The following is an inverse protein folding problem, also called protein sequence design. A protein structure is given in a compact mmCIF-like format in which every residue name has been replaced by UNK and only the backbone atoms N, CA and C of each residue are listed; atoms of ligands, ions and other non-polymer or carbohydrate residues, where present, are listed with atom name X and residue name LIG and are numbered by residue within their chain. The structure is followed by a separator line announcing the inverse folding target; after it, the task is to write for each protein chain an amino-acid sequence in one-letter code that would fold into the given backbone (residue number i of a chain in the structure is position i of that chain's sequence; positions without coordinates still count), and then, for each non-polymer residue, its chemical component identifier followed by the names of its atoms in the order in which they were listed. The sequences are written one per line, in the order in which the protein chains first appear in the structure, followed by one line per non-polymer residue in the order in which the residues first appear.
data_IF_296634774156
#
_entry.id   IF_296634774156
#
_cell.length_a   1.000
_cell.length_b   1.000
_cell.length_c   1.000
_cell.angle_alpha   90.00
_cell.angle_beta   90.00
_cell.angle_gamma   90.00
#
_symmetry.space_group_name_H-M   'P 1'
#
loop_
_entity.id
_entity.type
_entity.pdbx_description
1 polymer ?
#
# COMPACT_ATOMS: atom_id res chain seq x y z
N UNK A 1 10.83 -6.39 17.87
CA UNK A 1 11.45 -4.84 17.99
C UNK A 1 10.60 -3.93 16.82
N UNK A 2 10.24 -3.36 17.61
CA UNK A 2 9.08 -2.51 16.29
C UNK A 2 10.06 -1.35 15.75
N UNK A 3 11.44 -0.85 15.91
CA UNK A 3 11.65 0.19 15.18
C UNK A 3 12.58 -0.82 14.19
N UNK A 4 12.93 -2.07 14.62
CA UNK A 4 13.42 -2.90 13.71
C UNK A 4 12.83 -4.00 12.57
N UNK A 5 11.63 -4.49 13.11
CA UNK A 5 10.49 -4.87 12.40
C UNK A 5 9.40 -4.09 11.80
N UNK A 6 9.17 -3.38 12.42
CA UNK A 6 8.18 -2.37 12.06
C UNK A 6 8.63 -1.25 10.52
N UNK A 7 9.90 -0.95 10.90
CA UNK A 7 10.10 -0.20 9.93
C UNK A 7 10.61 -1.39 8.59
N UNK A 8 11.00 -2.27 8.62
CA UNK A 8 11.15 -3.68 7.77
C UNK A 8 9.97 -3.81 6.94
N UNK A 9 8.66 -4.10 7.42
CA UNK A 9 7.60 -4.45 7.03
C UNK A 9 7.05 -3.18 6.83
N UNK A 10 6.84 -1.95 7.09
CA UNK A 10 6.20 -0.40 6.08
C UNK A 10 6.81 -0.19 4.84
N UNK A 11 7.98 -0.25 5.10
CA UNK A 11 8.72 -0.10 3.91
C UNK A 11 9.00 -0.79 2.52
N UNK A 12 8.44 -2.47 3.36
CA UNK A 12 8.67 -3.19 2.58
C UNK A 12 7.25 -3.45 1.53
N UNK A 13 6.28 -3.36 2.37
CA UNK A 13 4.76 -2.86 2.22
C UNK A 13 4.88 -1.66 0.72
N UNK A 14 5.73 -0.82 0.91
CA UNK A 14 6.09 0.55 0.30
C UNK A 14 6.94 0.13 -0.79
N UNK A 15 7.52 -1.13 -0.95
CA UNK A 15 8.66 -1.66 -2.10
C UNK A 15 8.04 -2.12 -2.94
N UNK A 16 7.26 -3.44 -2.35
CA UNK A 16 5.97 -3.88 -3.44
C UNK A 16 5.26 -3.01 -4.23
N UNK A 17 4.77 -2.24 -3.61
CA UNK A 17 3.86 -1.45 -4.99
C UNK A 17 4.85 -0.36 -5.31
N UNK A 18 5.72 0.18 -5.19
CA UNK A 18 6.60 0.39 -5.58
C UNK A 18 7.11 0.06 -7.28
N UNK A 19 7.93 -1.20 -6.91
CA UNK A 19 7.85 -2.16 -7.66
C UNK A 19 7.11 -2.48 -8.85
N UNK A 20 6.20 -2.63 -8.59
CA UNK A 20 4.99 -2.85 -9.38
C UNK A 20 4.31 -1.63 -10.37
N UNK A 21 4.30 -0.07 -9.43
CA UNK A 21 4.36 0.81 -10.03
C UNK A 21 5.26 1.15 -11.53
N UNK A 22 6.56 0.69 -10.67
CA UNK A 22 7.95 0.80 -11.96
C UNK A 22 7.76 0.08 -12.86
N UNK A 23 7.33 -1.14 -12.94
CA UNK A 23 7.43 -2.56 -13.19
C UNK A 23 8.85 -2.91 -13.45
N UNK A 24 9.47 -3.23 -12.09
CA UNK A 24 10.76 -3.66 -11.65
C UNK A 24 10.38 -4.67 -11.08
N UNK A 25 11.43 -5.92 -11.38
CA UNK A 25 10.91 -7.09 -10.49
C UNK A 25 11.78 -6.92 -9.42
N UNK A 26 11.40 -7.92 -7.98
CA UNK A 26 12.24 -7.29 -6.47
C UNK A 26 13.45 -8.46 -7.09
N UNK A 27 13.60 -9.54 -7.36
CA UNK A 27 14.98 -10.63 -8.00
C UNK A 27 15.96 -9.49 -8.59
N UNK A 28 15.53 -8.61 -9.44
CA UNK A 28 16.23 -8.00 -10.19
C UNK A 28 16.98 -6.36 -9.64
N UNK A 29 16.75 -6.07 -8.80
CA UNK A 29 16.70 -4.66 -8.71
C UNK A 29 18.15 -4.56 -7.64
N UNK A 30 18.65 -3.63 -7.90
CA UNK A 30 19.83 -3.24 -7.08
C UNK A 30 19.21 -2.33 -5.78
N UNK A 31 19.32 -2.91 -4.43
CA UNK A 31 19.06 -2.26 -3.27
C UNK A 31 20.00 -1.60 -2.34
N UNK A 32 20.35 -0.65 -2.22
CA UNK A 32 21.44 0.21 -1.22
C UNK A 32 20.38 0.63 -0.15
N UNK A 33 21.11 -0.07 0.85
CA UNK A 33 21.11 0.27 2.41
C UNK A 33 21.98 1.07 2.91
N UNK A 34 21.96 2.32 3.40
CA UNK A 34 22.47 2.97 4.14
C UNK A 34 22.52 3.23 5.78
N UNK A 35 23.15 2.30 6.18
CA UNK A 35 22.66 2.16 7.81
C UNK A 35 22.62 0.67 7.76
N UNK A 36 23.98 0.59 8.50
CA UNK A 36 24.06 -1.03 8.97
C UNK A 36 23.97 -1.61 10.37
N UNK A 37 22.47 -0.94 10.87
CA UNK A 37 22.23 -1.06 12.36
C UNK A 37 21.48 -2.16 12.69
N UNK A 38 21.16 -2.60 13.39
CA UNK A 38 19.57 -2.98 13.36
C UNK A 38 18.87 -2.96 12.66
N UNK A 39 18.04 -1.82 12.44
CA UNK A 39 16.95 -1.97 11.70
C UNK A 39 17.37 -1.92 9.94
N UNK A 40 18.57 -2.00 9.86
CA UNK A 40 19.32 -2.11 8.59
C UNK A 40 19.13 -3.36 8.23
N UNK A 41 19.72 -4.47 8.94
CA UNK A 41 20.02 -5.63 9.19
C UNK A 41 18.47 -6.06 8.49
N UNK A 42 17.41 -6.16 9.44
CA UNK A 42 15.80 -6.46 9.60
C UNK A 42 15.43 -5.97 8.24
N UNK A 43 15.59 -4.93 7.31
CA UNK A 43 15.16 -4.59 6.31
C UNK A 43 15.52 -5.66 5.31
N UNK A 44 17.06 -5.51 5.03
CA UNK A 44 17.64 -6.73 4.29
C UNK A 44 17.48 -7.91 4.72
N UNK A 45 17.05 -8.43 5.38
CA UNK A 45 17.11 -9.48 5.50
C UNK A 45 15.16 -9.94 5.44
N UNK A 46 14.35 -8.67 5.61
CA UNK A 46 13.23 -8.98 4.85
C UNK A 46 13.06 -8.96 3.41
N UNK A 47 14.00 -7.93 2.88
CA UNK A 47 13.53 -7.80 1.62
C UNK A 47 13.74 -8.57 0.57
N UNK A 48 15.14 -10.13 1.50
CA UNK A 48 15.53 -10.94 1.09
C UNK A 48 14.12 -12.02 1.13
N UNK A 49 13.15 -12.20 1.92
CA UNK A 49 11.73 -12.75 2.14
C UNK A 49 11.33 -12.42 1.16
N UNK A 50 10.72 -11.10 0.92
CA UNK A 50 10.43 -10.52 -0.23
C UNK A 50 10.46 -10.92 -1.67
N UNK A 51 11.76 -11.58 -1.94
CA UNK A 51 12.14 -12.06 -2.88
C UNK A 51 13.70 -11.29 -3.60
N UNK A 52 13.91 -10.57 -2.70
CA UNK A 52 15.12 -9.33 -3.45
C UNK A 52 16.30 -10.44 -3.20
N UNK A 53 17.55 -10.62 -4.12
CA UNK A 53 18.19 -11.29 -4.73
C UNK A 53 19.40 -11.04 -3.69
N UNK A 54 20.14 -11.12 -2.48
CA UNK A 54 20.76 -10.95 -1.01
C UNK A 54 22.27 -10.16 -1.93
N UNK A 55 22.95 -10.94 -3.08
CA UNK A 55 23.53 -10.36 -3.73
C UNK A 55 23.27 -9.50 -4.44
N UNK A 56 22.33 -8.48 -4.76
CA UNK A 56 22.12 -7.07 -5.01
C UNK A 56 21.60 -6.13 -3.59
N UNK A 57 21.65 -6.55 -2.73
CA UNK A 57 21.75 -6.03 -1.60
C UNK A 57 23.28 -5.55 -0.92
N UNK A 58 23.49 -4.16 -1.51
CA UNK A 58 24.93 -3.56 -1.05
C UNK A 58 24.24 -2.56 0.21
N UNK A 59 25.25 -2.70 1.42
CA UNK A 59 25.23 -1.92 3.11
C UNK A 59 25.79 -1.17 2.86
N UNK A 60 25.47 0.08 3.49
CA UNK A 60 26.96 0.72 4.01
C UNK A 60 26.57 1.42 5.62
N UNK A 61 27.72 1.88 5.96
CA UNK A 61 27.78 1.90 7.34
C UNK A 61 28.44 3.04 7.62
N UNK A 62 29.21 3.78 8.63
CA UNK A 62 29.97 5.10 8.81
C UNK A 62 31.27 4.75 8.26
N UNK A 63 31.68 3.95 7.81
CA UNK A 63 32.96 3.69 7.03
C UNK A 63 32.96 3.45 5.44
N UNK A 64 31.76 3.41 5.15
CA UNK A 64 31.39 2.82 3.78
C UNK A 64 30.70 1.74 3.42
N UNK A 65 31.14 1.41 2.36
CA UNK A 65 30.45 0.13 1.99
C UNK A 65 30.72 -1.30 2.72
N UNK A 66 30.01 -2.01 2.67
CA UNK A 66 30.58 -3.41 3.63
C UNK A 66 30.69 -3.88 2.56
N UNK A 67 31.98 -4.91 2.57
CA UNK A 67 32.68 -5.72 1.22
C UNK A 67 33.35 -6.95 2.40
N UNK A 68 33.98 -7.89 1.36
CA UNK A 68 34.53 -8.96 1.64
C UNK A 68 35.77 -8.95 2.26
N UNK A 69 36.50 -8.17 1.91
CA UNK A 69 37.84 -7.97 2.54
C UNK A 69 37.89 -6.59 3.15
N UNK A 70 37.06 -5.89 4.09
CA UNK A 70 36.93 -5.45 5.02
C UNK A 70 36.80 -5.95 6.13
N UNK A 71 38.18 -5.55 7.22
CA UNK A 71 38.81 -6.13 8.12
C UNK A 71 39.00 -5.40 9.50
N UNK A 72 38.22 -4.19 9.45
CA UNK A 72 38.23 -3.02 10.23
C UNK A 72 36.98 -3.58 11.42
N UNK A 73 37.33 -2.28 12.79
CA UNK A 73 36.55 -2.95 14.06
C UNK A 73 35.04 -2.62 14.13
N UNK A 74 34.73 -2.38 12.81
CA UNK A 74 33.05 -1.93 12.90
C UNK A 74 32.22 -3.15 12.18
N UNK A 75 32.99 -4.68 11.50
CA UNK A 75 32.40 -5.33 10.85
C UNK A 75 31.90 -6.08 12.55
N UNK A 76 30.78 -7.10 12.01
CA UNK A 76 30.14 -7.80 12.93
C UNK A 76 30.07 -8.88 12.36
N UNK A 77 29.65 -10.14 12.59
CA UNK A 77 28.91 -11.53 11.99
C UNK A 77 27.92 -11.24 11.57
N UNK A 78 26.67 -9.96 11.67
CA UNK A 78 25.70 -9.47 10.93
C UNK A 78 25.72 -8.66 9.84
N UNK A 79 26.72 -8.11 9.64
CA UNK A 79 27.31 -7.25 8.54
C UNK A 79 27.64 -7.84 7.78
N UNK A 80 28.89 -9.14 8.44
CA UNK A 80 29.52 -9.86 7.10
C UNK A 80 28.80 -11.32 6.50
N UNK A 81 26.96 -10.98 6.95
CA UNK A 81 26.58 -11.68 6.16
C UNK A 81 25.87 -10.98 4.57
N UNK A 82 25.95 -9.49 4.63
CA UNK A 82 26.02 -8.92 3.69
C UNK A 82 27.35 -7.90 3.27
N UNK A 83 28.59 -8.82 3.35
CA UNK A 83 29.58 -8.49 3.12
C UNK A 83 29.77 -8.94 1.27
N UNK A 84 29.81 -7.70 0.43
CA UNK A 84 29.94 -8.24 -1.02
C UNK A 84 31.17 -8.42 -1.55
N UNK A 85 31.70 -9.28 -2.26
CA UNK A 85 32.75 -8.51 -3.76
C UNK A 85 32.60 -8.03 -4.54
N UNK A 86 33.31 -6.77 -3.92
CA UNK A 86 33.32 -5.36 -4.65
C UNK A 86 33.96 -4.71 -4.66
N UNK A 87 34.10 -3.56 -5.54
CA UNK A 87 35.45 -2.68 -5.45
C UNK A 87 34.66 -1.11 -5.02
N UNK A 88 33.26 -1.38 -4.96
CA UNK A 88 32.59 -0.45 -4.26
C UNK A 88 32.73 0.43 -2.97
N UNK A 89 33.16 1.33 -2.91
CA UNK A 89 34.02 1.72 -1.29
C UNK A 89 33.03 2.93 -0.26
N UNK A 90 32.34 3.83 -1.21
CA UNK A 90 31.45 5.05 -0.89
C UNK A 90 30.21 4.59 -1.50
N UNK A 91 29.14 5.62 -0.61
CA UNK A 91 28.02 5.99 -0.56
C UNK A 91 27.87 6.42 -2.26
N UNK A 92 28.35 6.96 -2.99
CA UNK A 92 28.20 7.34 -3.78
C UNK A 92 28.33 6.30 -4.81
N UNK A 93 29.33 5.61 -4.98
CA UNK A 93 29.65 4.71 -5.80
C UNK A 93 28.41 3.58 -5.45
N UNK A 94 28.21 3.05 -4.26
CA UNK A 94 26.92 2.26 -4.16
C UNK A 94 25.51 2.60 -4.90
N UNK A 95 25.49 4.08 -4.62
CA UNK A 95 24.19 3.91 -5.47
C UNK A 95 23.96 4.67 -6.79
N UNK A 96 24.92 5.12 -7.54
CA UNK A 96 25.37 4.98 -8.67
C UNK A 96 24.41 3.54 -9.20
N UNK A 97 23.88 3.79 -10.33
CA UNK A 97 22.70 2.96 -10.84
C UNK A 97 22.35 1.97 -10.26
N UNK A 98 22.02 2.18 -8.77
CA UNK A 98 21.18 1.56 -7.94
C UNK A 98 19.36 2.12 -8.24
N UNK A 99 18.59 0.81 -7.62
CA UNK A 99 16.86 0.88 -8.58
C UNK A 99 16.66 1.63 -7.24
N UNK A 100 17.41 1.32 -5.46
CA UNK A 100 16.60 1.36 -4.36
C UNK A 100 17.69 2.18 -3.37
N UNK A 101 17.29 3.44 -2.69
CA UNK A 101 17.95 3.53 -1.88
C UNK A 101 16.90 3.50 -0.54
N UNK A 102 17.65 2.99 0.57
CA UNK A 102 17.19 2.92 1.83
C UNK A 102 17.64 3.59 3.16
N UNK A 103 17.50 4.53 3.38
CA UNK A 103 17.75 5.29 4.27
C UNK A 103 17.62 5.17 5.90
N UNK A 104 19.06 3.97 6.73
CA UNK A 104 18.66 4.26 7.93
C UNK A 104 19.93 4.73 8.84
N UNK A 105 20.28 5.95 8.84
CA UNK A 105 21.31 6.58 9.04
C UNK A 105 21.21 8.11 9.79
N UNK A 106 21.62 9.26 9.00
CA UNK A 106 22.06 10.58 9.34
C UNK A 106 21.53 11.25 8.59
N UNK A 107 21.10 12.54 9.26
CA UNK A 107 20.59 13.34 7.93
C UNK A 107 21.25 13.70 7.15
N UNK A 108 20.84 13.97 5.96
CA UNK A 108 22.03 14.92 4.63
C UNK A 108 22.71 13.77 3.86
N UNK A 109 22.44 12.92 4.24
CA UNK A 109 23.78 11.42 4.05
C UNK A 109 23.79 11.23 1.97
N UNK A 110 22.27 11.21 1.89
CA UNK A 110 22.20 11.43 0.63
C UNK A 110 22.22 12.33 -0.17
N UNK A 111 22.91 13.01 -1.44
CA UNK A 111 23.21 14.35 -2.25
C UNK A 111 22.29 14.00 -3.04
N UNK A 112 22.01 15.40 -3.81
CA UNK A 112 21.14 15.24 -5.11
C UNK A 112 21.81 14.72 -6.46
N UNK A 113 23.01 14.92 -6.54
CA UNK A 113 24.12 14.07 -7.47
C UNK A 113 24.29 12.44 -7.50
N UNK A 114 24.07 12.33 -6.54
CA UNK A 114 23.79 10.65 -6.42
C UNK A 114 22.46 10.40 -6.26
N UNK A 115 20.91 11.29 -6.22
CA UNK A 115 19.77 10.68 -6.45
C UNK A 115 20.01 10.97 -7.88
N UNK A 116 20.66 11.92 -8.85
CA UNK A 116 20.80 11.97 -10.46
C UNK A 116 21.52 10.56 -10.90
N UNK A 117 22.62 9.93 -10.28
CA UNK A 117 23.10 8.94 -10.71
C UNK A 117 21.94 7.26 -10.74
N UNK A 118 21.07 7.12 -10.05
CA UNK A 118 20.77 6.08 -9.57
C UNK A 118 19.75 5.75 -10.59
N UNK A 119 19.30 4.75 -11.10
CA UNK A 119 18.57 3.83 -12.12
C UNK A 119 17.68 4.62 -12.63
N UNK A 120 16.71 5.01 -13.79
CA UNK A 120 15.57 5.37 -14.16
C UNK A 120 14.35 4.74 -13.04
N UNK A 121 13.23 5.75 -12.53
CA UNK A 121 12.46 5.52 -11.58
C UNK A 121 12.68 4.73 -10.37
N UNK A 122 13.59 5.73 -9.87
CA UNK A 122 13.72 5.23 -8.20
C UNK A 122 13.40 5.44 -6.99
N UNK A 123 13.38 4.28 -6.30
CA UNK A 123 12.85 4.22 -5.74
C UNK A 123 13.74 4.50 -3.76
N UNK A 124 13.10 5.53 -3.15
CA UNK A 124 13.99 6.26 -1.85
C UNK A 124 12.86 6.29 -0.93
N UNK A 125 13.39 5.49 0.02
CA UNK A 125 13.14 5.75 1.46
C UNK A 125 13.73 6.35 2.22
N UNK A 126 13.88 7.19 2.52
CA UNK A 126 15.22 8.38 3.80
C UNK A 126 14.04 8.58 4.57
N UNK A 127 14.29 7.14 5.85
CA UNK A 127 13.83 7.04 6.70
C UNK A 127 14.63 7.66 8.45
N UNK A 128 15.79 8.79 8.08
CA UNK A 128 15.95 9.26 9.13
C UNK A 128 15.34 9.99 10.08
N UNK A 129 14.99 10.25 11.62
CA UNK A 129 14.43 11.35 11.89
C UNK A 129 15.20 12.10 12.67
N UNK A 130 14.72 13.21 13.44
CA UNK A 130 13.54 13.88 12.46
C UNK A 130 14.02 14.10 11.12
N UNK A 131 15.20 14.56 10.76
CA UNK A 131 15.45 15.30 9.48
C UNK A 131 15.69 13.89 8.43
N UNK A 132 15.74 13.73 7.59
CA UNK A 132 15.68 12.70 6.30
C UNK A 132 17.37 12.48 5.34
N UNK A 133 17.69 11.46 5.12
CA UNK A 133 18.96 11.25 4.49
C UNK A 133 18.89 12.56 2.92
N UNK A 134 17.83 12.60 2.83
CA UNK A 134 17.55 13.65 1.31
C UNK A 134 15.84 14.39 1.36
N UNK A 135 15.65 15.62 1.54
CA UNK A 135 14.45 16.28 1.68
C UNK A 135 13.69 15.81 0.28
N UNK A 136 12.35 15.97 0.70
CA UNK A 136 11.27 15.31 -0.81
C UNK A 136 11.65 16.64 -1.85
N UNK A 137 11.46 18.08 -1.41
CA UNK A 137 11.91 18.85 -2.45
C UNK A 137 13.17 18.72 -2.96
N UNK A 138 14.40 18.30 -2.63
CA UNK A 138 15.37 18.05 -3.12
C UNK A 138 15.61 17.27 -4.05
N UNK A 139 15.12 15.61 -3.79
CA UNK A 139 14.77 14.99 -4.58
C UNK A 139 13.90 15.47 -5.99
N UNK A 140 13.11 16.02 -5.63
CA UNK A 140 11.87 15.97 -6.60
C UNK A 140 13.30 17.36 -7.96
N UNK A 141 13.79 18.16 -7.07
CA UNK A 141 15.08 18.87 -7.71
C UNK A 141 15.99 17.77 -8.51
N UNK A 142 16.37 17.08 -8.26
CA UNK A 142 17.20 16.13 -8.01
C UNK A 142 16.64 15.51 -10.00
N UNK A 143 15.20 14.67 -9.65
CA UNK A 143 15.05 13.60 -10.65
C UNK A 143 13.53 13.79 -10.11
N UNK A 144 12.71 13.71 -11.34
CA UNK A 144 11.22 13.85 -11.16
C UNK A 144 10.61 13.20 -10.88
N UNK A 145 11.19 11.00 -11.74
CA UNK A 145 10.36 10.19 -11.50
C UNK A 145 10.60 9.73 -10.27
N UNK A 146 10.89 9.54 -9.37
CA UNK A 146 11.40 9.35 -8.22
C UNK A 146 10.13 9.10 -7.29
N UNK A 147 10.08 7.83 -7.04
CA UNK A 147 9.08 7.56 -5.34
C UNK A 147 10.13 7.77 -4.79
N UNK A 148 9.33 8.68 -3.65
CA UNK A 148 10.38 9.09 -2.43
C UNK A 148 8.83 8.64 -1.02
N UNK A 149 9.56 8.01 -0.40
CA UNK A 149 8.87 7.62 1.14
C UNK A 149 10.14 8.11 2.07
N UNK A 150 9.46 8.09 3.82
CA UNK A 150 9.89 8.86 4.68
C UNK A 150 9.19 8.58 5.96
N UNK A 151 9.99 8.88 7.11
CA UNK A 151 9.33 8.67 8.61
C UNK A 151 8.63 10.33 8.84
N UNK A 152 8.31 11.12 7.90
CA UNK A 152 7.87 12.56 8.23
C UNK A 152 6.44 11.94 7.48
N UNK A 153 5.35 13.27 8.47
CA UNK A 153 4.10 13.08 7.86
C UNK A 153 3.91 13.99 7.02
N UNK A 154 5.00 15.05 6.69
CA UNK A 154 4.17 16.08 5.53
C UNK A 154 4.91 16.07 4.14
N UNK A 155 5.81 14.60 3.82
CA UNK A 155 6.24 14.13 2.70
C UNK A 155 4.72 13.18 2.44
N UNK A 156 5.52 12.31 0.75
CA UNK A 156 4.42 11.59 0.63
C UNK A 156 4.62 10.22 0.81
N UNK A 157 4.33 9.27 0.94
CA UNK A 157 4.64 7.68 1.63
C UNK A 157 4.98 7.53 2.87
N UNK A 158 4.51 8.20 4.22
CA UNK A 158 5.32 8.40 5.46
C UNK A 158 5.27 6.64 5.71
N UNK A 159 6.66 6.20 6.03
CA UNK A 159 7.16 4.88 6.53
C UNK A 159 6.57 5.03 7.97
N UNK A 160 5.66 4.47 8.67
CA UNK A 160 5.34 4.99 9.71
C UNK A 160 5.04 3.65 10.57
N UNK A 161 5.35 3.48 11.87
CA UNK A 161 5.15 1.86 12.55
C UNK A 161 4.30 2.37 12.87
N UNK A 162 3.07 3.08 12.95
CA UNK A 162 1.75 3.03 13.46
C UNK A 162 0.72 2.26 12.73
N UNK A 163 1.00 2.00 11.31
CA UNK A 163 0.97 0.97 9.99
C UNK A 163 0.82 -0.58 10.84
N UNK A 164 1.66 -0.66 11.68
CA UNK A 164 1.93 -2.44 11.23
C UNK A 164 2.23 -2.94 13.22
N UNK A 165 2.94 -1.90 13.91
CA UNK A 165 1.95 -2.88 15.32
C UNK A 165 1.17 -2.86 15.89
N UNK A 166 0.30 -2.36 16.10
CA UNK A 166 -1.17 -2.16 16.63
C UNK A 166 -1.72 -3.28 16.39
N UNK A 167 -1.74 -4.07 14.71
CA UNK A 167 -2.82 -4.77 13.84
C UNK A 167 -1.92 -5.80 13.65
N UNK A 168 -0.66 -6.29 13.47
CA UNK A 168 0.23 -6.94 13.46
C UNK A 168 -0.30 -7.83 15.01
N UNK A 169 -0.02 -7.27 16.26
CA UNK A 169 -0.34 -7.67 17.95
C UNK A 169 -1.44 -8.10 17.90
N UNK A 170 -2.23 -7.24 17.16
CA UNK A 170 -3.71 -8.07 17.38
C UNK A 170 -4.16 -9.24 16.92
N UNK A 171 -3.38 -9.39 15.47
CA UNK A 171 -3.48 -10.74 14.54
C UNK A 171 -2.99 -11.71 15.75
N UNK A 172 -1.72 -11.75 16.11
CA UNK A 172 -0.80 -12.12 16.89
C UNK A 172 -1.59 -12.54 17.94
N UNK A 173 -2.23 -11.52 18.96
CA UNK A 173 -2.67 -11.80 20.24
C UNK A 173 -3.95 -12.83 20.16
N UNK A 174 -5.16 -12.64 18.98
CA UNK A 174 -6.32 -13.66 18.67
C UNK A 174 -6.31 -14.63 18.58
N UNK A 175 -4.85 -15.01 17.92
CA UNK A 175 -4.72 -16.36 17.66
C UNK A 175 -3.58 -17.30 18.72
N UNK A 176 -2.92 -16.24 19.62
CA UNK A 176 -2.81 -16.48 20.93
C UNK A 176 -1.06 -17.50 19.89
N UNK A 177 -0.47 -16.69 19.36
CA UNK A 177 0.94 -16.75 18.44
C UNK A 177 1.68 -17.45 19.36
N UNK A 178 2.68 -17.88 19.49
CA UNK A 178 4.08 -17.85 20.31
C UNK A 178 5.22 -17.10 19.88
N UNK A 179 5.01 -16.66 18.56
CA UNK A 179 5.99 -15.88 17.75
C UNK A 179 5.48 -15.06 17.29
N UNK A 180 6.22 -14.22 16.35
CA UNK A 180 5.70 -13.20 15.62
C UNK A 180 7.16 -13.75 14.07
N UNK A 181 6.88 -14.94 13.55
CA UNK A 181 7.47 -15.04 12.32
C UNK A 181 7.46 -14.59 10.88
N UNK A 182 8.95 -14.78 10.13
CA UNK A 182 8.50 -14.30 8.90
C UNK A 182 7.67 -14.32 8.05
N UNK A 183 6.64 -15.25 8.04
CA UNK A 183 5.66 -15.64 6.88
C UNK A 183 4.46 -14.36 7.54
N UNK A 184 4.15 -14.20 8.93
CA UNK A 184 3.53 -12.96 9.58
C UNK A 184 3.81 -11.77 9.16
N UNK A 185 5.27 -11.26 9.28
CA UNK A 185 5.43 -10.23 8.41
C UNK A 185 5.64 -9.87 7.12
N UNK A 186 5.15 -10.72 6.20
CA UNK A 186 5.36 -10.94 4.60
C UNK A 186 3.72 -10.52 4.55
N UNK A 187 2.89 -11.20 5.68
CA UNK A 187 1.59 -11.41 5.32
C UNK A 187 0.82 -9.41 5.80
N UNK A 188 1.65 -9.21 6.75
CA UNK A 188 1.38 -7.68 7.34
C UNK A 188 1.41 -6.74 6.32
N UNK A 189 2.70 -6.74 5.19
CA UNK A 189 3.42 -5.94 4.22
C UNK A 189 2.32 -6.09 3.11
N UNK A 190 2.17 -7.30 2.44
CA UNK A 190 1.12 -7.81 1.68
C UNK A 190 -0.46 -6.96 1.45
N UNK A 191 -0.73 -7.13 2.99
CA UNK A 191 -2.19 -6.62 3.25
C UNK A 191 -1.89 -5.28 3.42
N UNK A 192 -1.23 -4.66 3.76
CA UNK A 192 -0.42 -3.10 3.46
C UNK A 192 -0.60 -2.96 2.37
N UNK A 193 0.18 -3.29 0.98
CA UNK A 193 0.70 -2.90 0.11
C UNK A 193 -0.95 -3.25 -0.61
N UNK A 194 -1.71 -4.10 -0.70
CA UNK A 194 -2.98 -4.21 -1.29
C UNK A 194 -4.26 -3.37 -0.72
N UNK A 195 -4.45 -2.56 0.53
CA UNK A 195 -4.98 -1.61 1.07
C UNK A 195 -4.69 -0.74 0.29
N UNK A 196 -3.20 -0.12 0.04
CA UNK A 196 -3.32 1.48 -0.36
C UNK A 196 -3.70 1.69 -1.99
N UNK A 197 -4.07 0.10 -3.00
CA UNK A 197 -4.92 0.24 -4.04
C UNK A 197 -6.48 0.01 -4.08
N UNK A 198 -6.51 0.17 -3.02
CA UNK A 198 -7.95 0.17 -2.54
C UNK A 198 -8.45 1.67 -2.28
N UNK A 199 -9.83 1.96 -2.81
CA UNK A 199 -10.56 3.28 -3.03
C UNK A 199 -10.50 3.53 -1.11
N UNK A 200 -9.58 4.84 -1.21
CA UNK A 200 -9.62 5.70 0.12
C UNK A 200 -10.62 6.27 0.51
N UNK A 201 -11.45 6.19 1.91
CA UNK A 201 -12.68 6.65 2.54
C UNK A 201 -12.20 8.16 2.42
N UNK A 202 -13.71 8.94 2.41
CA UNK A 202 -13.95 10.30 2.44
C UNK A 202 -13.18 10.57 4.18
N UNK A 203 -13.40 9.62 4.78
CA UNK A 203 -13.21 9.63 6.29
C UNK A 203 -11.41 10.18 6.51
N UNK A 204 -10.54 9.55 5.78
CA UNK A 204 -9.22 9.40 5.90
C UNK A 204 -9.15 10.63 4.82
N UNK A 205 -9.23 10.94 3.81
CA UNK A 205 -9.28 12.28 2.84
C UNK A 205 -9.58 13.21 3.75
N UNK A 206 -10.83 13.57 4.55
CA UNK A 206 -10.54 14.61 5.43
C UNK A 206 -9.60 14.63 6.44
N UNK A 207 -9.73 13.70 7.36
CA UNK A 207 -8.58 13.77 8.09
C UNK A 207 -7.25 14.32 8.23
N UNK A 208 -6.83 14.58 6.43
CA UNK A 208 -5.57 14.44 6.64
C UNK A 208 -5.86 15.81 5.21
N UNK A 209 -7.05 16.34 4.97
CA UNK A 209 -7.12 17.69 4.28
C UNK A 209 -6.94 17.70 2.73
N UNK A 210 -7.14 16.47 1.99
CA UNK A 210 -7.17 16.07 1.41
C UNK A 210 -8.20 15.88 0.16
N UNK A 211 -8.15 16.86 -0.59
CA UNK A 211 -9.35 16.28 -1.90
C UNK A 211 -9.69 14.58 -2.60
N UNK A 212 -8.17 14.24 -3.10
CA UNK A 212 -8.25 12.97 -3.59
C UNK A 212 -6.70 12.30 -3.62
N UNK A 213 -6.64 11.15 -2.95
CA UNK A 213 -5.95 10.18 -3.11
C UNK A 213 -6.03 9.01 -3.53
N UNK A 214 -5.41 8.99 -4.63
CA UNK A 214 -4.93 7.26 -4.92
C UNK A 214 -3.57 6.72 -5.41
N UNK A 215 -3.64 5.47 -5.59
CA UNK A 215 -2.75 4.86 -5.78
C UNK A 215 -1.39 5.23 -6.98
N UNK A 216 -0.70 5.56 -6.45
CA UNK A 216 0.54 6.42 -7.28
C UNK A 216 1.69 6.96 -7.04
N UNK A 217 2.73 7.61 -7.44
CA UNK A 217 4.04 8.00 -7.06
C UNK A 217 4.01 8.59 -6.09
N UNK A 218 2.63 9.16 -5.37
CA UNK A 218 2.86 9.92 -3.95
C UNK A 218 1.79 8.56 -3.19
N UNK A 219 1.13 7.81 -3.36
CA UNK A 219 0.88 7.47 -2.63
C UNK A 219 0.39 5.83 -2.59
N UNK A 220 1.74 4.82 -2.31
CA UNK A 220 1.98 3.69 -2.36
C UNK A 220 2.08 2.77 -0.83
N UNK A 221 1.86 3.90 0.47
CA UNK A 221 1.66 3.03 1.52
C UNK A 221 -0.08 3.82 2.10
N UNK A 222 -0.28 3.30 3.10
CA UNK A 222 -1.62 3.50 3.28
C UNK A 222 -1.48 4.70 4.42
N UNK A 223 -2.52 5.85 4.91
CA UNK A 223 -2.00 6.66 5.66
C UNK A 223 -2.16 6.11 6.99
N UNK A 224 -1.28 6.23 8.47
CA UNK A 224 -1.53 6.29 9.36
C UNK A 224 -2.62 5.67 10.18
N UNK A 225 -3.63 6.74 10.20
CA UNK A 225 -4.60 6.44 10.41
C UNK A 225 -6.03 6.10 9.81
N UNK A 226 -5.63 5.62 8.76
CA UNK A 226 -6.53 4.71 8.01
C UNK A 226 -7.17 3.53 8.76
N UNK A 227 -8.61 3.76 9.18
CA UNK A 227 -8.98 2.89 9.97
C UNK A 227 -9.54 1.36 9.49
N UNK A 228 -9.12 0.86 8.21
CA UNK A 228 -9.10 -0.03 7.11
C UNK A 228 -7.71 -1.19 7.57
N UNK A 229 -7.00 -0.62 8.08
CA UNK A 229 -5.59 -0.89 8.04
C UNK A 229 -6.23 -2.09 9.33
N UNK A 230 -6.78 -2.25 10.46
CA UNK A 230 -7.04 -3.48 11.52
C UNK A 230 -7.74 -4.73 10.76
N UNK A 231 -8.55 -4.09 9.51
CA UNK A 231 -9.25 -5.43 8.90
C UNK A 231 -8.85 -5.77 8.35
N UNK A 232 -7.42 -5.49 7.36
CA UNK A 232 -6.44 -5.77 6.58
C UNK A 232 -5.50 -6.41 7.37
N UNK A 233 -4.50 -6.22 8.12
CA UNK A 233 -2.95 -6.24 8.81
C UNK A 233 -3.96 -7.76 10.03
N UNK A 234 -4.73 -7.70 10.73
CA UNK A 234 -5.04 -8.59 11.83
C UNK A 234 -5.32 -9.59 11.42
N UNK A 235 -6.32 -10.15 9.91
CA UNK A 235 -6.72 -11.38 9.97
C UNK A 235 -5.69 -12.08 8.70
N UNK A 236 -4.79 -10.99 8.10
CA UNK A 236 -3.28 -11.70 7.11
C UNK A 236 -2.80 -12.59 8.15
N UNK A 237 -2.15 -11.81 9.40
CA UNK A 237 -0.99 -11.89 10.62
C UNK A 237 -2.05 -13.41 11.20
N UNK A 238 -3.10 -13.38 11.59
CA UNK A 238 -3.26 -14.32 12.44
C UNK A 238 -3.68 -15.68 11.13
N UNK A 239 -3.91 -15.47 9.96
CA UNK A 239 -3.85 -16.75 9.49
C UNK A 239 -2.40 -17.27 8.94
N UNK A 240 -1.65 -16.38 8.69
CA UNK A 240 -0.12 -16.76 8.68
C UNK A 240 0.15 -17.44 9.62
N UNK A 241 0.33 -16.77 10.90
CA UNK A 241 -0.04 -17.87 12.24
C UNK A 241 -0.40 -19.00 12.67
N UNK A 242 -1.83 -19.31 12.16
CA UNK A 242 -1.99 -20.50 11.90
C UNK A 242 -1.85 -21.15 10.84
N UNK A 243 -1.09 -21.07 9.60
CA UNK A 243 -1.03 -22.00 8.33
C UNK A 243 0.34 -22.37 8.91
N UNK A 244 1.53 -21.28 9.72
CA UNK A 244 2.86 -22.09 9.60
C UNK A 244 2.95 -22.48 11.43
N UNK A 245 1.56 -22.65 12.00
CA UNK A 245 1.57 -23.43 13.35
C UNK A 245 2.09 -22.66 14.56
N UNK A 246 2.55 -21.89 14.22
CA UNK A 246 2.81 -20.56 15.80
C UNK A 246 1.46 -20.39 16.55
N UNK A 247 0.86 -20.20 16.32
CA UNK A 247 -1.14 -20.32 16.37
C UNK A 247 -1.22 -21.29 17.65
N UNK A 248 -1.87 -20.87 18.89
CA UNK A 248 -2.09 -22.01 20.15
C UNK A 248 -3.64 -21.81 19.48
N UNK A 249 -4.29 -20.95 18.66
CA UNK A 249 -5.94 -21.23 18.70
C UNK A 249 -5.96 -20.81 17.20
N UNK A 250 -7.40 -21.80 16.68
CA UNK A 250 -7.75 -21.68 15.43
C UNK A 250 -8.82 -20.57 15.47
N UNK A 251 -8.89 -20.18 14.38
CA UNK A 251 -10.42 -19.18 14.15
C UNK A 251 -10.89 -18.99 13.33
N UNK A 252 -11.95 -18.69 13.12
CA UNK A 252 -12.69 -18.66 11.51
C UNK A 252 -12.90 -17.51 11.33
N UNK A 253 -11.87 -17.31 10.53
CA UNK A 253 -11.42 -15.51 9.90
C UNK A 253 -12.49 -14.97 9.22
N UNK A 254 -13.67 -15.60 8.91
CA UNK A 254 -14.98 -14.71 8.72
C UNK A 254 -15.69 -14.04 9.72
N UNK A 255 -16.19 -15.08 10.83
CA UNK A 255 -16.10 -14.42 12.63
C UNK A 255 -15.19 -13.72 12.76
N UNK A 256 -14.16 -13.49 12.75
CA UNK A 256 -13.05 -12.88 13.33
C UNK A 256 -13.34 -11.39 12.57
N UNK A 257 -13.20 -11.35 11.50
CA UNK A 257 -13.47 -10.41 10.57
C UNK A 257 -14.68 -9.43 11.13
N UNK A 258 -15.89 -10.54 11.55
CA UNK A 258 -17.20 -9.90 11.91
C UNK A 258 -17.04 -9.04 13.54
N UNK A 259 -15.52 -9.62 14.40
CA UNK A 259 -15.96 -9.21 15.55
C UNK A 259 -14.74 -8.26 15.37
N UNK A 260 -13.75 -7.70 14.90
CA UNK A 260 -12.82 -6.51 14.26
C UNK A 260 -14.00 -5.67 13.77
N UNK A 261 -15.04 -5.90 13.03
CA UNK A 261 -15.44 -4.55 12.78
C UNK A 261 -16.69 -4.03 14.03
N UNK A 262 -17.02 -5.13 14.80
CA UNK A 262 -17.52 -5.04 16.06
C UNK A 262 -16.63 -3.86 16.95
N UNK A 263 -15.58 -3.62 17.26
CA UNK A 263 -14.93 -3.01 17.92
C UNK A 263 -14.51 -1.59 16.96
N UNK A 264 -14.74 -1.31 16.16
CA UNK A 264 -14.94 -0.13 15.09
C UNK A 264 -15.88 0.58 15.58
N UNK A 265 -16.85 0.04 15.36
CA UNK A 265 -18.58 0.44 16.01
C UNK A 265 -19.35 -0.56 15.73
N UNK A 266 -20.76 0.32 16.04
CA UNK A 266 -22.27 -0.34 15.60
C UNK A 266 -22.14 -0.52 14.43
N UNK A 267 -21.88 0.78 13.96
CA UNK A 267 -22.08 0.80 12.44
C UNK A 267 -21.37 0.10 11.36
N UNK A 268 -19.82 -0.15 11.58
CA UNK A 268 -18.80 -0.24 11.24
C UNK A 268 -20.11 -2.63 10.58
N UNK A 269 -20.31 -2.81 11.98
CA UNK A 269 -21.17 -4.00 12.24
C UNK A 269 -22.21 -4.19 11.44
N UNK A 270 -22.92 -3.15 11.35
CA UNK A 270 -24.19 -3.09 10.64
C UNK A 270 -24.14 -3.32 9.32
N UNK A 271 -23.27 -2.65 8.50
CA UNK A 271 -22.95 -2.24 7.16
C UNK A 271 -22.44 -3.43 6.72
N UNK A 272 -21.48 -4.36 7.66
CA UNK A 272 -21.05 -5.35 6.99
C UNK A 272 -21.65 -7.16 6.99
N UNK A 273 -22.46 -6.44 8.12
CA UNK A 273 -23.92 -7.58 7.79
C UNK A 273 -24.69 -7.26 6.82
N UNK A 274 -25.10 -6.52 6.18
CA UNK A 274 -25.93 -5.66 5.15
C UNK A 274 -24.56 -6.72 3.52
N UNK A 275 -23.70 -6.31 3.58
CA UNK A 275 -23.04 -6.38 2.63
C UNK A 275 -22.59 -7.87 2.21
N UNK A 276 -22.42 -8.64 3.56
CA UNK A 276 -22.65 -9.91 3.34
C UNK A 276 -23.72 -10.62 2.92
N UNK A 277 -24.65 -10.20 3.35
CA UNK A 277 -26.17 -10.40 2.98
C UNK A 277 -26.67 -10.02 1.40
N UNK A 278 -25.68 -8.98 0.85
CA UNK A 278 -26.18 -8.33 -0.32
C UNK A 278 -24.94 -9.42 -1.03
N UNK A 279 -23.82 -9.65 -1.26
CA UNK A 279 -23.29 -10.95 -1.76
C UNK A 279 -23.12 -11.86 -2.00
N UNK A 280 -24.91 -12.53 -1.41
CA UNK A 280 -25.15 -13.99 -1.40
C UNK A 280 -25.96 -13.46 -2.41
N UNK A 281 -26.80 -12.72 -2.75
CA UNK A 281 -28.02 -12.95 -4.11
C UNK A 281 -27.37 -11.10 -4.31
N UNK A 282 -26.70 -10.73 -5.27
CA UNK A 282 -26.32 -9.76 -5.80
C UNK A 282 -27.30 -9.67 -6.74
N UNK A 283 -28.23 -8.44 -6.53
CA UNK A 283 -28.93 -7.45 -7.25
C UNK A 283 -28.52 -6.55 -8.14
N UNK A 284 -29.38 -6.59 -9.26
CA UNK A 284 -29.13 -5.21 -10.27
C UNK A 284 -29.81 -4.00 -9.77
N UNK A 285 -28.88 -3.23 -9.69
CA UNK A 285 -28.54 -1.74 -8.74
C UNK A 285 -28.76 -0.26 -10.23
N UNK A 286 -29.41 0.42 -9.94
CA UNK A 286 -29.54 1.65 -10.97
C UNK A 286 -28.97 2.45 -10.30
N UNK A 287 -27.60 2.94 -10.52
CA UNK A 287 -27.35 4.51 -10.26
C UNK A 287 -27.96 5.45 -11.42
N UNK A 288 -28.61 6.31 -10.89
CA UNK A 288 -29.46 7.52 -11.14
C UNK A 288 -28.49 8.55 -12.41
N UNK A 289 -27.31 9.16 -11.33
CA UNK A 289 -26.33 9.69 -11.50
C UNK A 289 -24.85 9.38 -12.19
N UNK A 290 -25.45 8.52 -13.17
CA UNK A 290 -24.21 7.79 -13.65
C UNK A 290 -23.26 8.64 -14.24
N UNK A 291 -23.29 9.62 -14.48
CA UNK A 291 -21.77 10.55 -14.59
C UNK A 291 -21.18 11.28 -13.77
N UNK A 292 -21.31 11.09 -12.60
CA UNK A 292 -21.14 11.90 -11.67
C UNK A 292 -19.61 10.53 -11.27
N UNK A 293 -18.56 11.17 -11.01
CA UNK A 293 -17.23 10.57 -10.56
C UNK A 293 -17.48 9.97 -9.01
N UNK A 294 -18.44 10.33 -7.71
CA UNK A 294 -18.66 9.65 -6.83
C UNK A 294 -19.70 8.43 -6.92
N UNK A 295 -20.26 8.81 -8.04
CA UNK A 295 -21.57 7.40 -8.13
C UNK A 295 -20.61 6.39 -8.72
N UNK A 296 -19.82 6.85 -9.93
CA UNK A 296 -19.12 5.96 -10.50
C UNK A 296 -18.37 5.12 -9.68
N UNK A 297 -17.53 5.57 -9.09
CA UNK A 297 -16.66 5.33 -7.82
C UNK A 297 -17.73 4.40 -6.82
N UNK A 298 -18.69 4.57 -6.45
CA UNK A 298 -19.60 3.87 -5.79
C UNK A 298 -19.64 2.45 -6.63
N UNK A 299 -20.63 2.66 -7.26
CA UNK A 299 -20.35 1.71 -8.34
C UNK A 299 -19.57 0.79 -8.65
N UNK A 300 -18.31 1.31 -9.04
CA UNK A 300 -17.24 0.15 -9.09
C UNK A 300 -17.06 -0.62 -7.94
N UNK A 301 -16.86 -0.01 -6.80
CA UNK A 301 -16.61 -0.59 -5.34
C UNK A 301 -17.75 -1.67 -5.29
N UNK A 302 -18.86 -1.47 -5.09
CA UNK A 302 -20.15 -2.47 -5.05
C UNK A 302 -20.01 -3.81 -6.19
N UNK A 303 -19.33 -3.72 -7.42
CA UNK A 303 -19.39 -4.55 -8.59
C UNK A 303 -18.01 -5.39 -8.16
N UNK A 304 -17.21 -4.44 -8.35
CA UNK A 304 -15.53 -5.33 -7.56
C UNK A 304 -15.82 -6.43 -6.20
N UNK A 305 -16.45 -5.70 -5.62
CA UNK A 305 -16.77 -6.00 -4.14
C UNK A 305 -17.76 -7.68 -4.40
N UNK A 306 -18.17 -7.43 -5.29
CA UNK A 306 -19.37 -8.53 -5.64
C UNK A 306 -20.67 -8.47 -4.48
N UNK A 307 -20.82 -7.28 -4.03
CA UNK A 307 -22.27 -6.75 -3.67
C UNK A 307 -23.08 -6.69 -4.50
N UNK A 308 -23.84 -5.88 -5.79
CA UNK A 308 -24.20 -6.14 -6.53
C UNK A 308 -24.19 -5.47 -8.08
N UNK A 309 -24.24 -5.58 -8.91
CA UNK A 309 -24.33 -5.47 -10.16
C UNK A 309 -24.97 -3.94 -10.46
N UNK A 310 -24.09 -3.14 -10.88
CA UNK A 310 -23.95 -1.70 -11.46
C UNK A 310 -24.53 -1.42 -12.63
N UNK A 311 -25.97 -0.33 -12.55
CA UNK A 311 -26.28 0.17 -13.92
C UNK A 311 -26.29 1.52 -14.13
N UNK A 312 -25.22 2.09 -14.74
CA UNK A 312 -24.54 3.08 -14.65
C UNK A 312 -26.07 3.70 -15.68
N UNK A 313 -27.09 4.66 -15.02
CA UNK A 313 -28.02 5.75 -15.94
C UNK A 313 -27.13 6.95 -16.64
N UNK A 314 -27.14 7.15 -17.84
CA UNK A 314 -26.33 9.01 -18.34
C UNK A 314 -26.01 7.98 -19.77
N UNK A 315 -25.46 9.71 -19.62
CA UNK A 315 -24.67 9.23 -21.72
C UNK A 315 -23.46 9.02 -21.65
N UNK A 316 -23.18 7.68 -22.56
CA UNK A 316 -22.12 6.61 -22.56
C UNK A 316 -21.35 7.07 -22.70
N UNK A 317 -21.13 8.62 -23.58
CA UNK A 317 -19.63 9.01 -23.88
C UNK A 317 -18.90 9.41 -22.62
N UNK A 318 -19.86 10.08 -21.74
CA UNK A 318 -19.50 11.12 -20.69
C UNK A 318 -19.21 9.76 -19.41
N UNK A 319 -20.00 8.59 -19.26
CA UNK A 319 -19.77 8.07 -18.20
C UNK A 319 -18.46 7.05 -19.01
N UNK A 320 -17.69 6.71 -19.64
CA UNK A 320 -16.87 6.17 -20.15
C UNK A 320 -15.28 7.15 -19.92
N UNK A 321 -15.62 8.69 -20.23
CA UNK A 321 -14.41 9.43 -20.64
C UNK A 321 -14.57 9.30 -18.50
N UNK A 322 -15.10 9.39 -17.54
CA UNK A 322 -15.16 9.85 -16.17
C UNK A 322 -14.09 8.44 -15.91
N UNK A 323 -14.71 6.99 -15.84
CA UNK A 323 -13.89 6.21 -15.71
C UNK A 323 -12.58 5.79 -16.26
N UNK A 324 -12.16 6.62 -17.38
CA UNK A 324 -10.58 6.55 -17.56
C UNK A 324 -9.85 7.69 -17.26
N UNK A 325 -11.02 8.66 -16.72
CA UNK A 325 -10.38 10.12 -15.85
C UNK A 325 -10.11 9.27 -14.55
N UNK A 326 -10.81 8.40 -14.24
CA UNK A 326 -10.80 7.85 -12.76
C UNK A 326 -9.62 6.49 -12.78
N UNK A 327 -9.22 6.39 -13.48
CA UNK A 327 -7.92 4.98 -13.72
C UNK A 327 -9.02 4.13 -13.47
N UNK A 328 -10.28 3.77 -13.29
CA UNK A 328 -10.65 2.19 -12.88
C UNK A 328 -11.24 1.59 -13.99
N UNK A 329 -10.79 0.24 -13.79
CA UNK A 329 -10.74 -1.06 -14.09
C UNK A 329 -12.50 -1.30 -14.47
N UNK A 330 -13.15 -1.10 -14.74
CA UNK A 330 -14.64 -1.20 -14.60
C UNK A 330 -15.44 -1.01 -16.10
N UNK A 331 -16.38 -1.88 -16.36
CA UNK A 331 -16.95 -1.96 -17.45
C UNK A 331 -18.30 -2.14 -16.96
N UNK A 332 -19.19 -1.24 -16.35
CA UNK A 332 -20.31 -1.49 -16.15
C UNK A 332 -21.72 -1.67 -16.97
N UNK A 333 -22.92 -1.56 -16.74
CA UNK A 333 -23.67 -1.77 -17.83
C UNK A 333 -23.87 -0.25 -17.81
N UNK A 334 -24.07 0.02 -19.18
CA UNK A 334 -24.67 1.62 -19.09
C UNK A 334 -26.07 1.54 -19.78
N UNK A 335 -26.84 2.52 -19.95
CA UNK A 335 -28.12 2.62 -19.75
C UNK A 335 -27.79 4.03 -20.18
N UNK A 336 -28.18 4.63 -21.41
CA UNK A 336 -28.68 6.12 -21.65
C UNK A 336 -29.69 6.34 -22.19
N UNK A 337 -30.76 7.03 -21.64
CA UNK A 337 -32.03 7.44 -21.69
C UNK A 337 -32.59 8.02 -23.23
N UNK A 338 -31.28 8.47 -23.86
CA UNK A 338 -32.04 8.86 -25.13
C UNK A 338 -31.80 8.30 -25.85
N UNK A 339 -31.08 6.96 -26.12
CA UNK A 339 -30.84 5.81 -27.00
C UNK A 339 -31.40 4.79 -26.79
N UNK A 340 -32.45 4.68 -25.50
CA UNK A 340 -32.68 3.49 -24.76
C UNK A 340 -34.07 3.44 -25.53
N UNK A 341 -34.00 1.59 -26.14
CA UNK A 341 -35.38 1.16 -27.13
C UNK A 341 -36.29 1.41 -25.60
N UNK A 342 -36.33 0.86 -24.73
CA UNK A 342 -36.93 0.92 -23.28
C UNK A 342 -37.80 2.54 -22.98
N UNK A 343 -37.39 3.75 -23.97
CA UNK A 343 -37.49 5.05 -23.08
C UNK A 343 -39.23 5.05 -23.25
N UNK A 344 -40.05 4.69 -24.60
CA UNK A 344 -41.09 4.72 -25.26
C UNK A 344 -41.99 4.42 -23.92
N UNK A 345 -41.44 3.00 -23.31
CA UNK A 345 -42.15 2.50 -22.22
C UNK A 345 -42.14 2.83 -21.31
N UNK A 346 -40.90 3.70 -20.41
CA UNK A 346 -40.67 3.80 -19.20
C UNK A 346 -41.45 5.13 -19.24
N UNK A 347 -41.21 5.85 -20.60
CA UNK A 347 -42.56 7.44 -20.57
C UNK A 347 -43.85 7.14 -20.23
N UNK A 348 -44.78 6.64 -20.74
CA UNK A 348 -45.63 5.96 -20.74
C UNK A 348 -46.08 5.29 -19.31
N UNK A 349 -45.09 4.61 -18.61
CA UNK A 349 -45.13 4.07 -17.53
C UNK A 349 -44.97 4.90 -15.97
N UNK A 350 -44.54 6.11 -16.85
CA UNK A 350 -44.10 7.63 -15.64
C UNK A 350 -45.36 8.65 -16.19
N UNK A 351 -45.70 8.55 -17.00
CA UNK A 351 -47.25 9.11 -17.29
C UNK A 351 -48.01 8.61 -16.93
N UNK A 352 -48.53 7.25 -16.70
CA UNK A 352 -49.25 6.77 -16.18
C UNK A 352 -49.62 6.36 -14.50
N UNK A 353 -48.22 6.34 -13.95
CA UNK A 353 -47.85 6.97 -12.48
C UNK A 353 -48.37 8.57 -11.77
N UNK A 354 -48.48 9.53 -12.79
CA UNK A 354 -48.46 10.90 -12.70
C UNK A 354 -50.05 11.25 -12.92
N UNK A 355 -50.16 11.00 -14.13
CA UNK A 355 -51.60 11.52 -14.52
C UNK A 355 -51.66 13.14 -14.32
N UNK A 356 -53.01 13.50 -13.55
CA UNK A 356 -53.22 14.84 -13.08
C UNK A 356 -52.17 15.55 -11.98
N UNK A 357 -51.32 14.87 -11.51
CA UNK A 357 -50.51 15.20 -10.26
C UNK A 357 -49.04 16.14 -11.13
N UNK A 358 -49.35 16.37 -12.71
CA UNK A 358 -47.86 17.02 -13.33
C UNK A 358 -47.06 16.18 -13.73
N UNK A 359 -46.20 16.64 -14.10
CA UNK A 359 -44.55 16.06 -14.85
C UNK A 359 -43.60 16.04 -13.84
#
# INVERSE_FOLDING_TARGET
HDDQHGTAIISGAGLINACELVNKEMADITIVINGAGAAGIACADFYVALGASKENIIMCDSRGVIHAWREDSGMNEFKARYALTTEKRTLAEAVEGADVFIGLSVAGALTQDMVRSMARNPIIFAMANPDPEITYDDVQAARSDTIFGTGRSDYPNQVNNVLGFPFIFRGALDVRARSINMEMKIAAAQALANLAKEDVPDSVMRAYGLEMLRFGFEYIIPKPFDPRVLMWVAPAVAKAAMETGVARVQIDLEKYLDSLAGRMGKSVQVMRNLELKAKQQPKRVVFAEGEHPKIIRAAHAVATQGIAMPILLGNAAAIQQQIEMLALEFTPTIVDPDSSDKHAHYAKKYYQRRQRAGV
#
